data_IF_918192243709
#
_entry.id   IF_918192243709
#
_cell.length_a   1.000
_cell.length_b   1.000
_cell.length_c   1.000
_cell.angle_alpha   90.00
_cell.angle_beta   90.00
_cell.angle_gamma   90.00
#
_symmetry.space_group_name_H-M   'P 1'
#
loop_
_entity.id
_entity.type
_entity.pdbx_description
1 polymer ?
#
# COMPACT_ATOMS: atom_id res chain seq x y z
N UNK A 1 -11.11 -16.90 0.15
CA UNK A 1 -12.13 -15.94 -0.87
C UNK A 1 -12.93 -16.97 -1.43
N UNK A 2 -14.34 -16.48 -2.00
CA UNK A 2 -15.11 -17.01 -2.84
C UNK A 2 -14.73 -16.65 -4.38
N UNK A 3 -14.89 -16.83 -5.43
CA UNK A 3 -15.17 -16.87 -6.59
C UNK A 3 -16.77 -16.47 -7.24
N UNK A 4 -16.27 -15.79 -8.26
CA UNK A 4 -18.21 -14.77 -8.92
C UNK A 4 -18.57 -16.32 -8.95
N UNK A 5 -20.30 -16.01 -8.46
CA UNK A 5 -21.00 -17.59 -8.49
C UNK A 5 -20.67 -18.21 -7.29
N UNK A 6 -20.34 -18.26 -6.90
CA UNK A 6 -19.92 -19.06 -5.72
C UNK A 6 -20.72 -18.98 -4.48
N UNK A 7 -21.03 -19.88 -3.61
CA UNK A 7 -21.46 -19.71 -2.37
C UNK A 7 -21.13 -20.87 -1.37
N UNK A 8 -20.55 -19.81 0.20
CA UNK A 8 -20.24 -20.95 1.14
C UNK A 8 -21.17 -21.59 1.95
N UNK A 9 -21.14 -22.38 2.37
CA UNK A 9 -21.83 -22.88 3.54
C UNK A 9 -21.03 -23.32 4.65
N UNK A 10 -21.26 -22.65 6.28
CA UNK A 10 -20.79 -22.88 7.18
C UNK A 10 -21.58 -23.83 7.98
N UNK A 11 -21.20 -25.26 8.73
CA UNK A 11 -22.30 -25.81 10.15
C UNK A 11 -21.80 -25.60 11.15
N UNK A 12 -22.60 -25.78 12.16
CA UNK A 12 -22.20 -25.09 13.54
C UNK A 12 -21.00 -25.94 14.23
N UNK A 13 -20.69 -26.93 13.23
CA UNK A 13 -19.36 -27.76 13.40
C UNK A 13 -18.29 -27.10 13.05
N UNK A 14 -18.30 -26.17 11.64
CA UNK A 14 -17.36 -25.84 11.42
C UNK A 14 -16.95 -26.19 10.47
N UNK A 15 -17.80 -26.83 9.90
CA UNK A 15 -17.54 -27.45 7.97
C UNK A 15 -17.69 -26.73 7.00
N UNK A 16 -17.29 -26.53 6.03
CA UNK A 16 -16.92 -25.65 5.36
C UNK A 16 -17.38 -26.19 3.99
N UNK A 17 -18.76 -26.04 2.77
CA UNK A 17 -18.34 -26.56 1.65
C UNK A 17 -18.94 -25.14 0.73
N UNK A 18 -18.57 -25.38 -0.44
CA UNK A 18 -18.79 -24.15 -1.66
C UNK A 18 -19.35 -24.75 -2.61
N UNK A 19 -20.31 -24.24 -3.46
CA UNK A 19 -21.06 -24.47 -4.04
C UNK A 19 -21.43 -23.50 -5.13
N UNK A 20 -21.57 -23.72 -6.23
CA UNK A 20 -21.31 -23.06 -7.30
C UNK A 20 -23.30 -22.16 -7.51
N UNK A 21 -23.41 -20.90 -7.40
CA UNK A 21 -25.14 -20.57 -7.47
C UNK A 21 -26.22 -21.14 -8.50
N UNK A 22 -25.64 -20.98 -8.99
CA UNK A 22 -26.04 -21.59 -10.90
C UNK A 22 -26.18 -23.23 -10.61
N UNK A 23 -25.52 -23.90 -10.37
CA UNK A 23 -25.15 -25.17 -11.11
C UNK A 23 -25.34 -25.70 -9.61
N UNK A 24 -25.11 -25.72 -8.14
CA UNK A 24 -24.96 -26.15 -6.60
C UNK A 24 -24.35 -27.35 -7.26
N UNK A 25 -22.88 -27.35 -8.15
CA UNK A 25 -21.78 -27.92 -8.38
C UNK A 25 -20.74 -28.01 -7.10
N UNK A 26 -20.43 -28.72 -6.53
CA UNK A 26 -19.48 -28.96 -5.47
C UNK A 26 -18.46 -27.88 -5.80
N UNK A 27 -17.65 -27.27 -5.05
CA UNK A 27 -16.35 -26.72 -5.84
C UNK A 27 -14.88 -26.74 -4.47
N UNK A 28 -14.30 -27.11 -4.94
CA UNK A 28 -13.40 -27.71 -3.73
C UNK A 28 -12.43 -26.32 -3.71
N UNK A 29 -12.60 -25.79 -2.64
CA UNK A 29 -12.39 -24.07 -1.68
C UNK A 29 -10.56 -24.52 -1.76
N UNK A 30 -10.07 -23.24 -2.10
CA UNK A 30 -8.81 -23.11 -2.04
C UNK A 30 -8.77 -22.55 -0.54
N UNK A 31 -8.08 -23.50 0.48
CA UNK A 31 -7.90 -22.61 1.70
C UNK A 31 -6.60 -22.51 1.73
N UNK A 32 -6.31 -21.14 2.27
CA UNK A 32 -5.50 -20.34 2.56
C UNK A 32 -4.54 -20.31 3.70
N UNK A 33 -4.05 -20.68 4.98
CA UNK A 33 -3.51 -20.64 6.48
C UNK A 33 -3.18 -19.28 6.52
N UNK A 34 -4.09 -18.48 7.48
CA UNK A 34 -3.48 -17.49 7.67
C UNK A 34 -2.48 -17.50 8.56
N UNK A 35 -1.46 -16.89 8.51
CA UNK A 35 -0.28 -16.86 9.21
C UNK A 35 -0.36 -15.63 10.09
N UNK A 36 -1.30 -15.31 10.76
CA UNK A 36 -1.70 -14.14 11.30
C UNK A 36 -1.61 -15.02 13.34
N UNK A 37 -0.66 -14.10 13.80
CA UNK A 37 0.02 -14.61 15.34
C UNK A 37 -1.46 -13.98 16.24
N UNK A 38 -1.98 -14.40 17.35
CA UNK A 38 -2.97 -14.03 18.28
C UNK A 38 -2.33 -12.79 18.82
N UNK A 39 -1.15 -12.33 19.22
CA UNK A 39 -0.75 -11.56 19.57
C UNK A 39 -0.80 -9.88 18.44
N UNK A 40 -0.84 -10.28 17.70
CA UNK A 40 -0.87 -9.39 16.33
C UNK A 40 -2.41 -8.52 16.44
N UNK A 41 -3.18 -9.31 16.72
CA UNK A 41 -4.76 -8.91 16.77
C UNK A 41 -5.46 -8.75 18.31
N UNK A 42 -4.61 -8.69 19.02
CA UNK A 42 -4.66 -8.13 20.56
C UNK A 42 -4.21 -6.40 20.91
N UNK A 43 -4.65 -6.06 21.70
CA UNK A 43 -4.35 -4.77 21.77
C UNK A 43 -3.51 -4.03 22.38
N UNK A 44 -2.51 -5.66 23.26
CA UNK A 44 -1.20 -5.47 23.90
C UNK A 44 -1.32 -4.44 24.98
N UNK A 45 -2.32 -4.14 25.67
CA UNK A 45 -2.27 -3.43 27.15
C UNK A 45 -2.94 -1.34 26.34
N UNK A 46 -3.38 -1.52 25.29
CA UNK A 46 -3.46 -0.21 24.69
C UNK A 46 -4.90 -0.50 24.57
N UNK A 47 -5.62 1.13 25.60
CA UNK A 47 -7.26 0.61 25.22
C UNK A 47 -7.83 0.33 24.03
N UNK A 48 -7.38 0.85 22.61
CA UNK A 48 -7.70 1.22 21.27
C UNK A 48 -6.84 0.62 20.39
N UNK A 49 -6.77 0.26 19.50
CA UNK A 49 -5.99 -0.62 18.34
C UNK A 49 -5.77 0.77 17.56
N UNK A 50 -6.43 1.72 17.36
CA UNK A 50 -5.39 2.57 16.39
C UNK A 50 -4.20 3.62 17.46
N UNK A 51 -4.44 3.53 19.25
CA UNK A 51 -3.51 4.02 19.42
C UNK A 51 -2.47 2.62 19.36
N UNK A 52 -2.42 1.40 19.66
CA UNK A 52 -1.15 0.59 19.25
C UNK A 52 -0.67 0.55 17.68
N UNK A 53 -1.40 0.98 16.71
CA UNK A 53 -1.48 1.18 15.68
C UNK A 53 -0.57 2.02 14.98
N UNK A 54 -0.72 3.50 16.13
CA UNK A 54 0.06 4.73 15.99
C UNK A 54 1.50 4.26 16.11
N UNK A 55 2.10 3.65 17.63
CA UNK A 55 3.02 3.31 18.34
C UNK A 55 3.68 2.22 17.62
N UNK A 56 2.90 1.56 16.71
CA UNK A 56 3.66 0.30 15.93
C UNK A 56 4.12 0.58 13.99
N UNK A 57 3.67 2.05 14.08
CA UNK A 57 4.40 2.56 13.17
C UNK A 57 5.85 2.66 12.67
N UNK A 58 7.00 2.74 13.86
CA UNK A 58 8.59 2.51 13.50
C UNK A 58 8.87 1.41 12.97
N UNK A 59 8.18 0.26 13.68
CA UNK A 59 8.29 -1.40 13.30
C UNK A 59 7.89 -1.63 12.05
N UNK A 60 6.58 -0.97 11.80
CA UNK A 60 5.77 -1.55 10.68
C UNK A 60 6.64 -1.03 8.95
N UNK A 61 6.94 0.35 9.46
CA UNK A 61 8.07 1.02 8.83
C UNK A 61 9.02 0.30 8.08
N UNK A 62 10.04 0.11 9.18
CA UNK A 62 10.84 -0.95 9.45
C UNK A 62 10.75 -2.49 8.50
N UNK A 63 9.79 -2.72 8.84
CA UNK A 63 9.35 -4.46 8.40
C UNK A 63 9.21 -4.14 6.48
N UNK A 64 8.17 -3.15 6.57
CA UNK A 64 8.30 -2.45 5.07
C UNK A 64 9.76 -2.39 4.20
N UNK A 65 10.65 -2.41 4.89
CA UNK A 65 11.75 -2.28 3.89
C UNK A 65 12.71 -3.13 3.97
N UNK A 66 12.22 -3.67 5.37
CA UNK A 66 13.47 -5.10 5.38
C UNK A 66 13.86 -5.93 4.15
N UNK A 67 15.09 -6.25 3.63
CA UNK A 67 15.34 -6.96 2.78
C UNK A 67 15.19 -6.40 1.43
N UNK A 68 14.48 -5.16 1.21
CA UNK A 68 14.56 -4.08 0.06
C UNK A 68 15.61 -2.87 0.15
N UNK A 69 15.45 -2.18 1.80
CA UNK A 69 16.58 -1.38 1.75
C UNK A 69 17.89 -1.52 1.90
N UNK A 70 18.83 -1.40 1.31
CA UNK A 70 20.18 -2.12 1.88
C UNK A 70 21.08 -1.19 2.04
N UNK A 71 21.08 -0.26 2.66
CA UNK A 71 21.84 0.99 3.06
C UNK A 71 23.69 0.45 2.39
N UNK A 72 24.04 -0.80 3.01
CA UNK A 72 25.39 -0.90 3.56
C UNK A 72 25.65 -1.47 2.10
N UNK A 73 25.07 -1.93 1.05
CA UNK A 73 25.04 -2.02 -0.68
C UNK A 73 24.78 -0.89 -1.37
N UNK A 74 24.15 0.09 -0.56
CA UNK A 74 23.94 1.60 -1.27
C UNK A 74 23.05 0.97 -2.63
N UNK A 75 21.66 0.00 -2.41
CA UNK A 75 20.61 -0.27 -3.05
C UNK A 75 19.69 -0.67 -2.71
N UNK A 76 18.54 -0.34 -3.56
CA UNK A 76 17.16 -0.78 -2.95
C UNK A 76 16.91 -1.80 -3.80
N UNK A 77 16.03 -3.02 -3.27
CA UNK A 77 15.54 -4.44 -4.43
C UNK A 77 14.44 -4.53 -4.04
N UNK A 78 13.28 -4.15 -5.37
CA UNK A 78 12.54 -4.52 -5.57
C UNK A 78 11.90 -5.41 -7.20
N UNK A 79 11.62 -6.56 -6.22
CA UNK A 79 11.41 -7.46 -7.74
C UNK A 79 10.74 -7.43 -8.41
N UNK A 80 9.38 -6.69 -8.10
CA UNK A 80 8.08 -6.61 -9.31
C UNK A 80 8.36 -4.85 -9.86
N UNK A 81 9.58 -4.32 -9.22
CA UNK A 81 9.73 -3.06 -10.31
C UNK A 81 10.65 -3.39 -11.17
N UNK A 82 12.02 -4.57 -10.98
CA UNK A 82 13.31 -4.65 -11.47
C UNK A 82 12.40 -5.44 -12.62
N UNK A 83 11.42 -6.51 -12.54
CA UNK A 83 10.77 -7.51 -13.35
C UNK A 83 10.18 -6.00 -14.51
N UNK A 84 9.41 -5.52 -14.36
CA UNK A 84 9.15 -4.24 -15.44
C UNK A 84 9.91 -3.15 -15.59
N UNK A 85 11.31 -3.15 -15.16
CA UNK A 85 12.10 -1.96 -15.06
C UNK A 85 12.03 -1.46 -16.41
N UNK A 86 11.77 -1.81 -17.53
CA UNK A 86 11.89 -1.00 -18.86
C UNK A 86 10.56 -0.13 -19.39
N UNK A 87 9.74 -1.02 -18.63
CA UNK A 87 8.16 -0.33 -18.42
C UNK A 87 8.06 0.79 -17.87
N UNK A 88 8.70 0.75 -16.44
CA UNK A 88 9.01 2.07 -15.41
C UNK A 88 9.69 3.41 -16.28
N UNK A 89 10.84 2.66 -16.89
CA UNK A 89 12.01 3.82 -17.40
C UNK A 89 11.51 4.47 -18.33
N UNK A 90 10.82 3.85 -19.41
CA UNK A 90 9.87 4.20 -20.30
C UNK A 90 8.99 4.97 -20.35
N UNK A 91 8.12 5.42 -19.31
CA UNK A 91 6.74 5.30 -18.72
C UNK A 91 6.90 6.79 -18.79
N UNK A 92 5.27 7.04 -19.76
CA UNK A 92 5.38 8.63 -20.05
C UNK A 92 4.84 9.83 -19.02
N UNK A 93 3.97 8.54 -18.33
CA UNK A 93 3.16 9.15 -17.08
C UNK A 93 3.18 7.78 -16.43
N UNK A 94 2.54 8.21 -14.51
CA UNK A 94 1.93 7.71 -13.40
C UNK A 94 1.07 8.17 -13.05
N UNK A 95 -0.17 7.28 -13.34
CA UNK A 95 -1.74 7.72 -12.58
C UNK A 95 -1.27 6.47 -11.14
N UNK A 96 -1.84 7.22 -9.94
CA UNK A 96 -1.94 6.79 -8.81
C UNK A 96 -3.50 6.64 -8.48
N UNK A 97 -4.51 5.60 -8.30
CA UNK A 97 -5.43 5.47 -7.93
C UNK A 97 -5.86 4.87 -6.41
N UNK A 98 -6.41 5.56 -5.70
CA UNK A 98 -6.81 4.60 -4.22
C UNK A 98 -8.02 5.32 -3.48
N UNK A 99 -8.40 4.78 -2.78
CA UNK A 99 -9.41 5.66 -2.06
C UNK A 99 -8.89 5.87 -0.56
N UNK A 100 -9.45 7.41 0.51
CA UNK A 100 -8.81 7.62 1.49
C UNK A 100 -7.83 7.70 1.80
N UNK A 101 -6.82 6.98 3.17
CA UNK A 101 -5.84 7.59 3.43
C UNK A 101 -4.48 7.05 2.34
N UNK A 102 -4.85 5.79 1.63
CA UNK A 102 -4.16 5.74 0.52
C UNK A 102 -4.04 6.14 -0.77
N UNK A 103 -5.23 7.25 -0.84
CA UNK A 103 -5.25 8.03 -1.66
C UNK A 103 -4.41 9.23 -1.14
N UNK A 104 -4.42 9.75 -0.05
CA UNK A 104 -3.01 10.85 0.57
C UNK A 104 -1.63 9.99 0.37
N UNK A 105 -1.82 8.74 0.53
CA UNK A 105 -0.11 8.07 0.07
C UNK A 105 0.31 8.12 -1.21
N UNK A 106 -0.81 8.04 -2.06
CA UNK A 106 -0.23 8.64 -3.41
C UNK A 106 -0.13 10.41 -3.45
N UNK A 107 -0.61 11.12 -2.82
CA UNK A 107 -0.62 12.96 -3.14
C UNK A 107 1.34 12.79 -2.63
N UNK A 108 1.22 12.45 -1.48
CA UNK A 108 2.74 12.35 -1.23
C UNK A 108 3.72 11.71 -2.23
N UNK A 109 3.27 10.83 -2.20
CA UNK A 109 4.12 9.87 -3.75
C UNK A 109 4.28 10.76 -4.85
N UNK A 110 3.40 12.11 -5.22
CA UNK A 110 3.27 12.28 -6.48
C UNK A 110 4.48 13.46 -6.29
N UNK A 111 4.55 14.38 -5.19
CA UNK A 111 5.80 15.06 -5.29
C UNK A 111 7.25 14.23 -5.18
N UNK A 112 7.12 13.23 -4.53
CA UNK A 112 8.65 12.21 -4.60
C UNK A 112 9.15 11.77 -5.71
N UNK A 113 7.91 11.08 -6.52
CA UNK A 113 8.32 10.78 -8.26
C UNK A 113 8.57 12.36 -8.95
N UNK A 114 7.59 12.87 -8.73
CA UNK A 114 8.18 13.95 -9.60
C UNK A 114 9.76 15.05 -9.24
N UNK A 115 9.75 14.78 -7.61
CA UNK A 115 11.29 15.56 -7.91
C UNK A 115 12.28 14.24 -7.88
N UNK A 116 11.93 13.28 -7.73
CA UNK A 116 13.26 12.18 -7.79
C UNK A 116 13.39 11.36 -8.93
N UNK A 117 12.34 11.20 -9.58
CA UNK A 117 12.00 10.56 -10.47
C UNK A 117 12.18 11.46 -12.42
N UNK A 118 11.65 12.34 -11.69
CA UNK A 118 11.59 13.58 -13.02
C UNK A 118 10.21 13.17 -13.85
N UNK A 119 9.68 12.40 -13.44
CA UNK A 119 7.89 11.56 -14.46
C UNK A 119 6.90 12.24 -13.56
N UNK A 120 6.36 12.97 -14.73
CA UNK A 120 4.48 13.79 -14.19
C UNK A 120 3.46 12.54 -13.67
N UNK A 121 3.23 12.50 -12.63
CA UNK A 121 2.19 11.89 -11.85
C UNK A 121 0.76 12.49 -11.19
N UNK A 122 -0.03 11.89 -11.79
CA UNK A 122 -1.47 12.20 -11.20
C UNK A 122 -2.09 11.20 -10.74
N UNK A 123 -2.69 11.90 -9.37
CA UNK A 123 -3.33 11.05 -8.33
C UNK A 123 -4.85 11.37 -8.56
N UNK A 124 -5.32 9.97 -8.78
CA UNK A 124 -7.33 9.98 -8.73
C UNK A 124 -7.21 8.71 -7.57
N UNK A 125 -8.99 9.93 -7.05
CA UNK A 125 -10.02 8.74 -6.59
C UNK A 125 -10.36 7.73 -7.26
N UNK A 126 -10.18 5.98 -6.72
CA UNK A 126 -10.65 5.14 -7.19
C UNK A 126 -12.03 5.15 -7.89
N UNK A 127 -12.51 5.76 -6.80
CA UNK A 127 -14.18 6.04 -7.47
C UNK A 127 -14.45 7.28 -8.56
N UNK A 128 -14.16 8.31 -8.69
CA UNK A 128 -14.16 9.24 -9.36
C UNK A 128 -13.18 8.98 -10.73
N UNK A 129 -12.20 7.81 -10.48
CA UNK A 129 -11.43 7.33 -11.89
C UNK A 129 -12.02 6.06 -12.63
N UNK A 130 -13.23 5.71 -11.80
CA UNK A 130 -14.17 4.54 -12.57
C UNK A 130 -15.13 4.97 -13.10
N UNK A 131 -15.67 6.22 -12.98
CA UNK A 131 -16.83 7.30 -13.26
C UNK A 131 -16.20 7.82 -14.85
N UNK A 132 -15.50 8.69 -14.23
CA UNK A 132 -14.89 9.61 -15.58
C UNK A 132 -14.40 9.14 -16.44
N UNK A 133 -14.59 8.75 -17.76
CA UNK A 133 -13.72 8.11 -18.89
C UNK A 133 -12.42 8.45 -18.85
N UNK A 134 -11.57 8.09 -18.20
CA UNK A 134 -10.19 8.79 -17.69
C UNK A 134 -9.27 8.57 -19.09
N UNK A 135 -8.29 9.50 -19.69
CA UNK A 135 -7.52 8.92 -20.96
C UNK A 135 -6.24 8.68 -20.09
N UNK A 136 -6.53 6.95 -20.41
CA UNK A 136 -5.36 6.21 -20.34
C UNK A 136 -4.40 5.34 -21.19
N UNK A 137 -2.86 5.98 -21.58
CA UNK A 137 -2.46 5.66 -22.99
C UNK A 137 -1.58 4.62 -22.57
N UNK A 138 -1.29 3.32 -23.51
CA UNK A 138 -0.38 2.34 -23.52
C UNK A 138 0.72 2.52 -22.79
N UNK A 139 1.72 3.76 -22.78
CA UNK A 139 2.68 4.00 -21.82
C UNK A 139 2.66 4.30 -20.68
N UNK A 140 1.25 4.45 -19.86
CA UNK A 140 1.02 4.94 -18.79
C UNK A 140 1.00 3.90 -17.87
N UNK A 141 1.47 4.05 -16.50
CA UNK A 141 1.56 2.77 -15.46
C UNK A 141 0.20 3.33 -14.57
N UNK A 142 -0.21 2.44 -14.05
CA UNK A 142 -1.21 2.92 -13.39
C UNK A 142 -0.50 2.18 -11.85
N UNK A 143 -0.69 2.71 -10.28
CA UNK A 143 -0.20 2.20 -9.43
C UNK A 143 -1.43 2.44 -8.35
N UNK A 144 -2.08 1.15 -8.06
CA UNK A 144 -3.17 0.84 -7.38
C UNK A 144 -2.65 0.83 -5.96
N UNK A 145 -3.45 1.74 -5.15
CA UNK A 145 -2.75 1.14 -3.75
C UNK A 145 -3.80 1.38 -2.50
N UNK A 146 -3.99 -0.27 -2.00
CA UNK A 146 -5.39 -0.17 -1.25
C UNK A 146 -4.71 -1.21 0.22
N UNK A 147 -5.24 -0.89 1.25
CA UNK A 147 -4.77 -1.27 2.81
C UNK A 147 -4.88 -2.83 2.45
N UNK A 148 -6.08 -2.77 2.17
CA UNK A 148 -7.30 -4.17 2.43
C UNK A 148 -6.77 -5.38 1.45
N UNK A 149 -6.62 -4.34 -0.26
CA UNK A 149 -6.99 -5.17 -1.43
C UNK A 149 -7.57 -5.78 -1.58
N UNK A 150 -9.00 -4.87 -1.42
CA UNK A 150 -10.46 -5.40 -1.88
C UNK A 150 -11.13 -4.13 -1.97
N UNK A 151 -10.74 -2.84 -2.31
CA UNK A 151 -11.28 -1.91 -2.43
C UNK A 151 -12.03 -1.86 -4.03
N UNK A 152 -13.40 -1.86 -3.79
CA UNK A 152 -14.30 -1.99 -5.41
C UNK A 152 -13.76 -0.90 -6.08
N UNK A 153 -13.91 0.49 -5.99
CA UNK A 153 -13.55 1.43 -6.68
C UNK A 153 -12.20 1.01 -7.54
N UNK A 154 -11.39 0.89 -6.28
CA UNK A 154 -9.85 0.73 -7.41
C UNK A 154 -9.47 -0.69 -7.88
N UNK A 155 -10.50 -2.16 -7.69
CA UNK A 155 -10.49 -3.11 -8.67
C UNK A 155 -10.88 -2.48 -9.93
N UNK A 156 -11.90 -1.61 -9.84
CA UNK A 156 -12.73 -1.63 -10.66
C UNK A 156 -11.78 -0.28 -11.77
N UNK A 157 -11.01 0.87 -11.06
CA UNK A 157 -10.06 1.04 -11.53
C UNK A 157 -8.66 -0.01 -12.85
N UNK A 158 -8.03 -0.85 -11.57
CA UNK A 158 -7.82 -1.63 -12.47
C UNK A 158 -8.32 -2.32 -13.74
N UNK A 159 -9.11 -3.15 -13.66
CA UNK A 159 -9.91 -3.49 -14.73
C UNK A 159 -10.11 -2.56 -15.95
N UNK A 160 -9.95 -1.20 -15.59
CA UNK A 160 -10.12 -0.11 -16.66
C UNK A 160 -8.66 0.24 -17.60
N UNK A 161 -7.83 0.21 -16.39
CA UNK A 161 -6.38 0.42 -16.79
C UNK A 161 -6.06 -1.20 -17.97
N UNK A 162 -6.05 -1.96 -17.35
CA UNK A 162 -5.89 -3.10 -18.28
C UNK A 162 -6.54 -3.10 -19.08
N UNK A 163 -7.60 -2.88 -19.62
CA UNK A 163 -8.36 -2.59 -20.84
C UNK A 163 -7.77 -1.69 -21.47
N UNK A 164 -7.38 -1.01 -21.77
CA UNK A 164 -6.59 0.25 -21.78
C UNK A 164 -4.78 0.00 -22.61
N UNK A 165 -4.85 -1.02 -21.72
CA UNK A 165 -3.42 -1.64 -22.17
C UNK A 165 -2.69 -1.23 -21.33
N UNK A 166 -2.54 -0.35 -20.21
CA UNK A 166 -1.55 0.03 -19.12
C UNK A 166 -1.18 -0.74 -18.61
N UNK A 167 0.13 -0.95 -18.10
CA UNK A 167 0.87 -1.42 -17.48
C UNK A 167 -0.17 -1.50 -15.44
N UNK A 168 0.00 -2.43 -14.50
CA UNK A 168 -0.68 -2.27 -13.44
C UNK A 168 0.17 -2.30 -12.09
N UNK A 169 0.58 -1.46 -11.59
CA UNK A 169 1.37 -2.41 -10.88
C UNK A 169 0.20 -1.94 -8.63
N UNK A 170 0.10 -3.05 -8.37
CA UNK A 170 -0.53 -2.95 -6.94
C UNK A 170 0.27 -2.84 -5.61
N UNK A 171 -0.48 -1.65 -4.76
CA UNK A 171 0.22 -1.85 -3.83
C UNK A 171 -0.53 -2.28 -2.36
N UNK A 172 -0.40 -3.76 -2.16
CA UNK A 172 -1.09 -4.07 -0.62
C UNK A 172 -1.07 -4.75 0.36
N UNK A 173 -1.25 -4.54 1.15
CA UNK A 173 -0.94 -4.90 2.66
C UNK A 173 -1.33 -6.19 3.29
N UNK A 174 -2.24 -6.77 2.57
CA UNK A 174 -2.70 -8.33 2.71
C UNK A 174 -2.54 -8.72 1.63
N UNK A 175 -1.12 -10.24 1.64
CA UNK A 175 -1.24 -11.05 0.33
C UNK A 175 -2.49 -11.97 -0.02
N UNK A 176 -2.09 -11.73 -1.14
CA UNK A 176 -3.56 -12.83 -1.57
C UNK A 176 -4.76 -12.09 -1.97
N UNK A 177 -4.77 -11.07 -1.62
CA UNK A 177 -6.21 -10.38 -1.80
C UNK A 177 -6.18 -10.12 -3.65
N UNK A 178 -7.19 -9.33 -4.04
CA UNK A 178 -8.25 -9.32 -5.27
C UNK A 178 -6.96 -8.33 -6.03
N UNK A 179 -6.41 -7.07 -5.16
CA UNK A 179 -5.86 -6.49 -6.19
C UNK A 179 -4.55 -6.95 -6.29
N UNK A 180 -3.98 -7.50 -5.53
CA UNK A 180 -2.63 -8.43 -5.90
C UNK A 180 -2.35 -9.16 -7.07
N UNK A 181 -3.82 -10.19 -6.57
CA UNK A 181 -3.80 -11.09 -7.97
C UNK A 181 -4.29 -10.83 -9.06
N UNK A 182 -5.54 -9.09 -9.56
CA UNK A 182 -5.19 -8.66 -10.40
C UNK A 182 -4.47 -7.80 -11.14
N UNK A 183 -3.41 -7.41 -10.92
CA UNK A 183 -1.70 -6.58 -10.89
C UNK A 183 -1.51 -6.80 -11.57
N UNK A 184 -0.26 -6.69 -12.59
CA UNK A 184 0.78 -7.06 -13.38
C UNK A 184 2.35 -7.57 -12.12
N UNK A 185 2.13 -6.56 -11.74
CA UNK A 185 3.36 -6.50 -10.39
C UNK A 185 2.82 -6.10 -9.29
N UNK A 186 3.42 -6.09 -8.25
CA UNK A 186 3.41 -5.21 -7.02
C UNK A 186 4.10 -5.08 -5.95
N UNK A 187 3.99 -4.40 -4.80
CA UNK A 187 4.11 -4.97 -3.75
C UNK A 187 3.84 -4.69 -2.47
N UNK A 188 3.59 -5.69 -1.81
CA UNK A 188 3.38 -5.71 -0.16
C UNK A 188 4.04 -4.29 0.94
N UNK A 189 3.04 -4.51 1.77
CA UNK A 189 3.90 -3.16 2.94
C UNK A 189 3.88 -3.72 4.06
N UNK A 190 3.92 -4.74 4.32
CA UNK A 190 3.92 -5.55 5.40
C UNK A 190 3.94 -4.96 7.00
N UNK A 191 2.87 -4.23 6.97
CA UNK A 191 2.49 -3.03 8.30
C UNK A 191 2.02 -4.22 8.90
N UNK A 192 1.69 -5.58 9.05
CA UNK A 192 0.99 -6.46 9.67
C UNK A 192 -0.62 -6.02 10.02
N UNK A 193 -1.68 -6.89 10.88
CA UNK A 193 -2.95 -6.09 10.73
C UNK A 193 -3.14 -5.01 11.34
N UNK A 194 -3.96 -4.12 10.18
CA UNK A 194 -4.93 -3.05 10.88
C UNK A 194 -5.83 -3.08 11.30
N UNK A 195 -6.63 -2.70 12.25
CA UNK A 195 -7.90 -3.46 12.80
C UNK A 195 -8.64 -1.59 13.38
N UNK A 196 -7.80 -0.50 13.51
CA UNK A 196 -8.38 0.73 13.54
C UNK A 196 -8.70 0.97 12.44
N UNK A 197 -10.55 1.57 12.14
CA UNK A 197 -10.96 2.09 11.38
C UNK A 197 -10.09 3.57 10.51
N UNK A 198 -9.69 4.17 11.35
CA UNK A 198 -8.52 5.63 10.26
C UNK A 198 -7.16 4.89 10.72
N UNK A 199 -6.62 4.37 9.05
CA UNK A 199 -5.45 4.04 9.09
C UNK A 199 -4.33 4.73 9.25
N UNK A 200 -3.37 4.19 10.60
CA UNK A 200 -1.88 5.05 10.50
C UNK A 200 -0.77 4.03 10.13
N UNK A 201 -0.56 2.99 10.71
CA UNK A 201 0.49 2.37 10.33
C UNK A 201 0.74 2.03 8.93
N UNK A 202 -0.52 1.77 8.13
CA UNK A 202 -0.81 1.23 6.78
C UNK A 202 -0.45 2.45 6.11
N UNK A 203 -0.89 3.84 6.01
CA UNK A 203 -0.42 4.74 5.47
C UNK A 203 0.67 5.23 5.38
N UNK A 204 2.00 4.86 6.71
CA UNK A 204 3.40 5.51 6.87
C UNK A 204 4.02 4.05 5.62
N UNK A 205 3.28 2.87 5.69
CA UNK A 205 4.32 1.93 5.15
C UNK A 205 3.71 2.10 3.61
N UNK A 206 2.68 2.56 3.18
CA UNK A 206 2.54 2.67 1.35
C UNK A 206 3.74 3.92 1.19
N UNK A 207 3.30 4.80 1.98
CA UNK A 207 4.82 5.87 2.20
C UNK A 207 6.17 5.63 1.49
N UNK A 208 6.48 4.61 2.55
CA UNK A 208 7.77 3.83 2.49
C UNK A 208 8.03 3.27 1.17
N UNK A 209 6.78 2.46 0.83
CA UNK A 209 6.83 1.75 0.00
C UNK A 209 7.48 2.64 -1.59
N UNK A 210 6.18 3.90 -1.66
CA UNK A 210 6.01 4.68 -2.74
C UNK A 210 7.35 5.45 -3.16
N UNK A 211 8.16 5.71 -2.17
CA UNK A 211 9.52 6.13 -1.81
C UNK A 211 10.80 5.44 -2.35
N UNK A 212 10.34 4.59 -1.60
CA UNK A 212 11.76 3.25 -2.18
C UNK A 212 11.45 3.29 -3.80
N UNK A 213 10.48 3.02 -4.24
CA UNK A 213 9.87 3.45 -5.71
C UNK A 213 10.23 4.78 -6.54
N UNK A 214 10.16 5.47 -5.77
CA UNK A 214 10.59 6.72 -6.41
C UNK A 214 11.86 6.93 -7.02
N UNK A 215 12.88 6.57 -5.61
CA UNK A 215 14.22 6.46 -5.43
C UNK A 215 14.56 5.65 -6.66
N UNK A 216 14.29 4.36 -7.00
CA UNK A 216 14.66 3.19 -7.75
C UNK A 216 14.64 3.79 -8.92
N UNK A 217 13.28 4.19 -9.49
CA UNK A 217 13.08 5.12 -10.30
C UNK A 217 13.67 6.12 -10.70
N UNK A 218 14.00 6.90 -10.29
CA UNK A 218 15.04 8.19 -10.41
C UNK A 218 16.31 7.39 -10.41
N UNK A 219 16.92 6.70 -10.17
CA UNK A 219 17.98 5.76 -10.47
C UNK A 219 18.08 5.03 -11.62
N UNK A 220 16.83 4.18 -12.17
CA UNK A 220 16.60 3.93 -13.17
C UNK A 220 16.92 5.27 -14.21
N UNK A 221 16.40 6.00 -14.13
CA UNK A 221 16.38 7.24 -15.38
C UNK A 221 17.21 8.21 -15.58
N UNK A 222 18.43 7.71 -14.44
CA UNK A 222 19.87 8.33 -13.93
C UNK A 222 19.89 9.80 -13.71
N UNK A 223 17.97 10.47 -12.59
CA UNK A 223 18.37 11.14 -11.89
C UNK A 223 19.59 11.59 -11.23
N UNK A 224 19.70 10.39 -10.44
CA UNK A 224 21.47 10.67 -9.58
C UNK A 224 22.20 10.36 -9.58
N UNK A 225 23.25 11.06 -8.84
CA UNK A 225 24.56 10.51 -9.10
C UNK A 225 24.64 9.44 -7.58
N UNK A 226 26.07 8.14 -7.84
CA UNK A 226 25.60 7.39 -6.64
C UNK A 226 25.94 8.07 -5.35
N UNK A 227 26.34 8.95 -5.33
CA UNK A 227 26.63 9.67 -4.16
C UNK A 227 25.30 10.00 -3.44
N UNK A 228 24.23 11.03 -4.15
CA UNK A 228 23.22 10.97 -3.47
C UNK A 228 22.25 10.34 -3.36
N UNK A 229 21.88 9.01 -4.13
CA UNK A 229 21.51 7.77 -4.28
C UNK A 229 21.70 7.24 -2.88
N UNK A 230 22.67 7.19 -2.58
CA UNK A 230 23.02 6.49 -1.32
C UNK A 230 23.25 7.36 0.14
N UNK A 231 22.88 8.23 -0.51
CA UNK A 231 22.74 9.53 0.66
C UNK A 231 21.14 9.50 1.17
N UNK A 232 20.38 9.23 0.37
CA UNK A 232 19.02 9.30 0.40
C UNK A 232 18.84 7.65 0.92
N UNK A 233 18.62 7.10 0.43
CA UNK A 233 18.92 5.54 0.85
C UNK A 233 19.28 5.34 2.49
N UNK A 234 20.33 6.03 2.89
CA UNK A 234 20.82 6.20 4.28
C UNK A 234 19.55 7.33 4.94
N UNK A 235 19.57 8.29 5.17
CA UNK A 235 18.20 9.04 5.08
C UNK A 235 16.67 8.47 5.47
N UNK A 236 16.12 7.29 4.13
CA UNK A 236 15.29 7.01 4.63
C UNK A 236 15.67 5.59 5.60
N UNK A 237 16.35 4.65 6.03
CA UNK A 237 16.85 3.77 6.83
C UNK A 237 16.65 4.31 8.18
N UNK A 238 17.06 5.56 8.22
CA UNK A 238 17.04 6.18 10.05
C UNK A 238 15.67 6.65 10.19
N UNK A 239 14.33 6.67 8.66
CA UNK A 239 13.08 6.95 9.23
C UNK A 239 12.42 6.15 10.86
N UNK A 240 12.41 4.89 10.80
CA UNK A 240 11.61 4.53 12.06
C UNK A 240 12.21 5.46 13.31
N UNK A 241 13.42 5.28 13.65
CA UNK A 241 14.14 6.23 14.81
C UNK A 241 13.08 7.49 14.67
N UNK A 242 13.26 8.50 13.76
CA UNK A 242 13.08 9.39 13.69
C UNK A 242 11.07 9.86 14.21
N UNK A 243 10.47 8.61 13.28
CA UNK A 243 9.11 8.39 14.07
C UNK A 243 9.23 7.96 15.57
N UNK A 244 9.94 7.22 16.22
CA UNK A 244 10.08 6.82 17.36
C UNK A 244 10.10 8.11 18.29
N UNK A 245 11.29 8.81 17.68
CA UNK A 245 11.72 10.01 18.45
C UNK A 245 10.23 11.33 18.17
N UNK A 246 9.61 11.40 17.46
CA UNK A 246 8.23 11.77 17.67
C UNK A 246 7.25 11.58 18.31
N UNK A 247 6.88 10.12 18.26
CA UNK A 247 5.88 9.62 19.49
C UNK A 247 6.30 10.07 20.64
N UNK A 248 7.38 10.02 21.25
CA UNK A 248 7.92 10.68 22.46
C UNK A 248 7.61 11.81 22.75
N UNK A 249 7.04 12.75 22.04
CA UNK A 249 6.07 13.99 22.09
C UNK A 249 4.72 13.73 22.59
N UNK A 250 4.24 12.64 23.15
CA UNK A 250 2.85 12.44 23.27
C UNK A 250 1.77 13.46 24.52
N UNK A 251 2.92 13.55 25.38
CA UNK A 251 2.63 14.01 26.33
C UNK A 251 1.82 15.65 26.22
N UNK A 252 2.81 16.46 25.37
CA UNK A 252 2.59 17.83 24.59
C UNK A 252 1.68 17.56 23.81
N UNK A 253 1.20 16.72 23.00
CA UNK A 253 0.42 16.39 22.00
C UNK A 253 -1.50 16.16 22.53
N UNK A 254 -0.99 15.47 23.87
CA UNK A 254 -1.98 15.42 24.73
C UNK A 254 -2.65 17.13 25.55
N UNK A 255 -1.67 17.46 25.68
CA UNK A 255 -1.98 18.77 26.13
C UNK A 255 -2.84 20.09 25.18
N UNK A 256 -2.20 19.82 24.04
CA UNK A 256 -2.69 20.95 22.94
C UNK A 256 -4.10 20.38 22.51
N UNK A 257 -4.37 18.47 22.63
CA UNK A 257 -5.33 18.20 22.23
C UNK A 257 -6.40 19.21 23.38
N UNK A 258 -6.43 18.97 24.59
CA UNK A 258 -6.44 19.25 25.75
C UNK A 258 -7.37 21.13 25.52
N UNK A 259 -6.72 21.57 24.53
CA UNK A 259 -6.99 22.72 24.81
C UNK A 259 -7.95 22.89 23.29
N UNK A 260 -8.04 22.35 22.60
CA UNK A 260 -9.11 22.06 21.19
C UNK A 260 -10.35 21.03 21.56
N UNK A 261 -10.34 20.12 22.73
CA UNK A 261 -11.73 19.58 23.15
C UNK A 261 -12.53 19.95 22.54
N UNK A 262 -13.16 20.96 22.78
CA UNK A 262 -14.21 21.64 22.77
C UNK A 262 -14.55 22.69 21.57
N UNK A 263 -13.41 22.86 21.07
CA UNK A 263 -13.48 23.39 19.35
C UNK A 263 -14.76 22.97 18.74
N UNK A 264 -14.99 23.27 17.65
CA UNK A 264 -16.37 22.66 16.37
C UNK A 264 -15.83 22.82 15.68
N UNK A 265 -14.79 23.17 15.28
CA UNK A 265 -13.67 22.88 14.18
C UNK A 265 -12.45 23.02 14.54
N UNK A 266 -11.56 22.38 13.44
CA UNK A 266 -9.94 22.26 13.55
C UNK A 266 -9.36 22.46 12.60
#
# INVERSE_FOLDING_TARGET
YLEDGEMACITAQGEITVRMIESDASVRPTIHALQMNLESIEKGGYDYFMMKEIYEQPRAIYDTFRGRLLPEQGMIKMSGLEEYADKFRNADRIIMTACGTSWHSALVAEYLFEEFARIPVEVEYGSEFRYRNPIIRKNDIVIAISQSGETADTLAAIKMAKAAGAMVFGICNVPGSTISRETHAGAYTHAGPEIGVASTKAFTSQVTVLTMMALELGKMRGEFSTSEYRALINELSVIPKKVEKVLESKEHIEEIAGLYKDASNA
#
